data_IF_987740205978
#
_entry.id   IF_987740205978
#
_cell.length_a   1.000
_cell.length_b   1.000
_cell.length_c   1.000
_cell.angle_alpha   90.00
_cell.angle_beta   90.00
_cell.angle_gamma   90.00
#
_symmetry.space_group_name_H-M   'P 1'
#
loop_
_entity.id
_entity.type
_entity.pdbx_description
1 polymer ?
#
# COMPACT_ATOMS: atom_id res chain seq x y z
N UNK A 1 -11.26 -48.28 20.80
CA UNK A 1 -11.53 -47.20 19.18
C UNK A 1 -11.26 -45.88 19.64
N UNK A 2 -10.42 -45.05 19.40
CA UNK A 2 -9.98 -43.58 19.54
C UNK A 2 -10.47 -43.29 18.44
N UNK A 3 -10.96 -42.41 18.56
CA UNK A 3 -12.03 -41.61 17.68
C UNK A 3 -10.65 -40.63 17.17
N UNK A 4 -10.45 -40.06 15.81
CA UNK A 4 -9.36 -39.60 15.21
C UNK A 4 -9.60 -38.05 15.23
N UNK A 5 -8.53 -37.73 15.68
CA UNK A 5 -7.94 -36.66 15.91
C UNK A 5 -8.82 -35.27 14.41
N UNK A 6 -9.61 -34.84 15.41
CA UNK A 6 -10.08 -33.45 15.14
C UNK A 6 -9.36 -32.52 14.90
N UNK A 7 -8.96 -32.58 13.41
CA UNK A 7 -7.79 -31.10 13.10
C UNK A 7 -8.51 -29.47 13.24
N UNK A 8 -8.61 -29.43 14.41
CA UNK A 8 -9.13 -27.64 14.64
C UNK A 8 -8.27 -26.62 13.47
N UNK A 9 -9.10 -26.25 12.48
CA UNK A 9 -8.79 -25.90 11.84
C UNK A 9 -8.33 -24.37 12.31
N UNK A 10 -7.36 -23.50 12.07
CA UNK A 10 -7.59 -22.26 12.63
C UNK A 10 -8.64 -21.41 12.81
N UNK A 11 -8.63 -21.09 13.80
CA UNK A 11 -9.25 -20.18 14.40
C UNK A 11 -9.43 -18.80 13.51
N UNK A 12 -8.48 -18.21 12.43
CA UNK A 12 -8.03 -17.04 12.25
C UNK A 12 -6.58 -17.46 11.33
N UNK A 13 -6.12 -16.47 10.08
CA UNK A 13 -5.60 -17.14 9.24
C UNK A 13 -4.22 -15.96 9.93
N UNK A 14 -3.22 -16.79 10.45
CA UNK A 14 -2.35 -16.19 11.13
C UNK A 14 -1.35 -14.82 10.30
N UNK A 15 -0.97 -14.05 10.63
CA UNK A 15 0.26 -13.18 9.91
C UNK A 15 1.16 -13.67 10.27
N UNK A 16 2.51 -13.40 9.55
CA UNK A 16 3.49 -14.02 9.10
C UNK A 16 4.14 -13.17 9.92
N UNK A 17 5.35 -14.09 10.85
CA UNK A 17 6.04 -13.28 12.11
C UNK A 17 7.08 -12.67 11.55
N UNK A 18 7.61 -12.70 10.27
CA UNK A 18 8.10 -11.47 10.04
C UNK A 18 8.23 -10.69 8.55
N UNK A 19 8.85 -9.98 8.02
CA UNK A 19 8.05 -9.22 7.00
C UNK A 19 9.50 -8.55 6.30
N UNK A 20 10.35 -8.60 6.80
CA UNK A 20 12.19 -8.22 6.54
C UNK A 20 12.97 -9.13 6.79
N UNK A 21 14.02 -9.44 5.86
CA UNK A 21 15.46 -10.36 6.05
C UNK A 21 16.28 -9.36 5.67
N UNK A 22 17.10 -9.97 6.70
CA UNK A 22 18.62 -8.83 6.41
C UNK A 22 19.61 -9.64 5.54
N UNK A 23 20.12 -9.24 4.71
CA UNK A 23 20.95 -9.81 3.73
C UNK A 23 21.99 -8.88 4.04
N UNK A 24 23.28 -9.10 4.48
CA UNK A 24 24.44 -8.15 5.39
C UNK A 24 23.21 -6.59 6.12
N UNK A 25 24.05 -5.70 5.14
CA UNK A 25 23.52 -4.57 5.28
C UNK A 25 21.82 -4.21 4.96
N UNK A 26 22.11 -4.80 4.01
CA UNK A 26 21.09 -4.83 3.38
C UNK A 26 19.19 -5.26 3.43
N UNK A 27 18.36 -4.38 3.89
CA UNK A 27 16.59 -4.87 4.26
C UNK A 27 16.00 -5.36 3.16
N UNK A 28 15.73 -6.67 2.91
CA UNK A 28 15.35 -7.30 1.52
C UNK A 28 13.53 -7.48 2.50
N UNK A 29 12.88 -6.46 2.06
CA UNK A 29 11.35 -6.51 2.30
C UNK A 29 10.62 -7.52 1.53
N UNK A 30 9.74 -7.94 2.00
CA UNK A 30 8.66 -9.31 1.32
C UNK A 30 7.73 -8.18 0.61
N UNK A 31 7.25 -6.80 0.94
CA UNK A 31 6.20 -6.12 0.01
C UNK A 31 7.16 -5.97 -1.27
N UNK A 32 8.34 -5.38 -1.24
CA UNK A 32 9.44 -4.92 -2.15
C UNK A 32 9.26 -6.39 -3.01
N UNK A 33 9.67 -7.64 -3.03
CA UNK A 33 9.71 -8.81 -3.35
C UNK A 33 8.22 -9.17 -4.24
N UNK A 34 7.37 -8.95 -3.58
CA UNK A 34 5.93 -9.52 -4.26
C UNK A 34 5.54 -8.00 -4.89
N UNK A 35 5.90 -6.83 -4.95
CA UNK A 35 5.58 -6.13 -5.88
C UNK A 35 6.82 -6.08 -7.32
N UNK A 36 7.54 -6.64 -7.15
CA UNK A 36 8.63 -6.73 -7.96
C UNK A 36 8.13 -7.75 -8.98
N UNK A 37 8.40 -8.72 -8.27
CA UNK A 37 7.29 -10.40 -9.02
C UNK A 37 5.94 -9.47 -9.86
N UNK A 38 5.06 -8.82 -9.25
CA UNK A 38 4.08 -8.35 -9.93
C UNK A 38 4.46 -7.39 -10.70
N UNK A 39 5.27 -7.03 -11.64
CA UNK A 39 5.69 -5.93 -12.64
C UNK A 39 6.28 -6.86 -13.38
N UNK A 40 7.40 -8.12 -12.94
CA UNK A 40 7.53 -9.02 -14.23
C UNK A 40 6.24 -10.18 -14.34
N UNK A 41 5.57 -10.35 -13.69
CA UNK A 41 4.48 -11.02 -13.83
C UNK A 41 3.69 -9.94 -15.79
N UNK A 42 3.34 -8.67 -14.51
CA UNK A 42 2.39 -7.59 -15.79
C UNK A 42 3.30 -7.56 -17.24
N UNK A 43 4.40 -7.42 -17.02
CA UNK A 43 5.31 -6.99 -18.53
C UNK A 43 5.45 -8.59 -19.12
N UNK A 44 5.55 -9.62 -18.26
CA UNK A 44 5.74 -10.69 -19.27
C UNK A 44 4.33 -11.21 -19.99
N UNK A 45 3.52 -11.10 -19.06
CA UNK A 45 1.86 -11.07 -19.57
C UNK A 45 1.19 -10.40 -20.50
N UNK A 46 1.89 -9.30 -20.62
CA UNK A 46 1.38 -8.16 -21.04
C UNK A 46 1.97 -8.03 -22.61
N UNK A 47 3.45 -8.38 -22.31
CA UNK A 47 3.99 -8.56 -23.68
C UNK A 47 3.61 -10.11 -24.36
N UNK A 48 2.79 -11.52 -23.83
CA UNK A 48 3.07 -12.22 -24.39
C UNK A 48 1.31 -11.92 -25.21
N UNK A 49 0.11 -10.77 -24.60
CA UNK A 49 -0.81 -10.40 -25.29
C UNK A 49 -0.44 -9.47 -26.34
N UNK A 50 0.25 -8.54 -25.90
CA UNK A 50 0.44 -8.06 -27.20
C UNK A 50 1.21 -8.31 -28.36
N UNK A 51 2.14 -9.42 -28.02
CA UNK A 51 2.52 -9.97 -29.36
C UNK A 51 1.65 -11.10 -30.11
N UNK A 52 0.57 -11.50 -29.24
CA UNK A 52 -0.60 -11.96 -30.23
C UNK A 52 -0.98 -10.90 -31.03
N UNK A 53 -1.48 -9.68 -30.32
CA UNK A 53 -2.34 -8.73 -31.05
C UNK A 53 -1.67 -8.12 -32.32
N UNK A 54 -0.18 -8.76 -32.48
CA UNK A 54 0.40 -8.34 -34.05
C UNK A 54 2.09 -7.56 -33.61
N UNK A 55 2.00 -7.40 -31.82
CA UNK A 55 3.15 -5.86 -31.40
C UNK A 55 4.81 -7.59 -31.55
N UNK A 56 5.56 -6.53 -31.83
CA UNK A 56 6.67 -6.96 -31.46
C UNK A 56 7.69 -7.36 -30.40
N UNK A 57 7.89 -8.45 -30.09
CA UNK A 57 8.33 -8.92 -28.50
C UNK A 57 9.27 -7.87 -27.90
N UNK A 58 9.18 -7.64 -26.45
CA UNK A 58 9.81 -6.98 -25.93
C UNK A 58 9.38 -5.75 -26.32
N UNK A 59 8.60 -5.16 -26.65
CA UNK A 59 8.44 -3.51 -27.10
C UNK A 59 7.62 -3.23 -25.66
N UNK A 60 6.64 -4.09 -25.00
CA UNK A 60 6.59 -3.73 -23.37
C UNK A 60 7.27 -2.78 -22.46
N UNK A 61 8.58 -3.84 -22.41
CA UNK A 61 9.62 -3.83 -22.01
C UNK A 61 10.23 -2.07 -22.44
N UNK A 62 10.69 -1.94 -24.00
CA UNK A 62 10.78 -0.90 -24.04
C UNK A 62 9.49 0.60 -23.38
N UNK A 63 8.26 -0.10 -23.50
CA UNK A 63 7.52 1.20 -23.50
C UNK A 63 7.29 1.42 -22.05
N UNK A 64 8.02 0.09 -21.13
CA UNK A 64 8.28 0.21 -19.66
C UNK A 64 9.09 1.43 -19.09
N UNK A 65 10.25 1.45 -19.76
CA UNK A 65 11.06 2.69 -20.47
C UNK A 65 11.08 3.95 -19.63
N UNK A 66 9.60 4.45 -20.63
CA UNK A 66 8.96 5.55 -20.41
C UNK A 66 7.88 5.72 -19.03
N UNK A 67 6.88 4.41 -19.62
CA UNK A 67 6.15 4.98 -18.50
C UNK A 67 6.70 5.04 -17.07
N UNK A 68 7.62 4.34 -16.19
CA UNK A 68 8.77 3.96 -15.00
C UNK A 68 8.78 5.41 -14.89
N UNK A 69 9.85 6.53 -15.41
CA UNK A 69 10.50 7.09 -14.93
C UNK A 69 8.85 8.72 -14.82
N UNK A 70 7.96 8.62 -15.72
CA UNK A 70 7.50 9.18 -15.97
C UNK A 70 5.97 8.81 -14.61
N UNK A 71 6.21 8.20 -14.25
CA UNK A 71 5.35 7.23 -12.96
C UNK A 71 6.11 8.07 -11.86
N UNK A 72 7.16 8.04 -11.89
CA UNK A 72 7.94 8.06 -10.71
C UNK A 72 8.12 9.92 -10.05
N UNK A 73 8.02 10.33 -11.20
CA UNK A 73 7.95 11.55 -11.83
C UNK A 73 6.82 12.60 -11.19
N UNK A 74 5.63 11.90 -11.78
CA UNK A 74 4.33 12.19 -11.22
C UNK A 74 3.54 11.97 -10.11
N UNK A 75 4.49 10.55 -9.69
CA UNK A 75 3.94 10.45 -8.24
C UNK A 75 5.01 11.56 -7.03
N UNK A 76 6.09 11.81 -7.24
CA UNK A 76 6.85 13.09 -6.75
C UNK A 76 5.98 13.91 -6.79
N UNK A 77 5.64 14.31 -7.34
CA UNK A 77 4.93 16.04 -8.19
C UNK A 77 3.37 15.99 -7.63
N UNK A 78 2.68 15.16 -7.71
CA UNK A 78 1.76 14.94 -6.76
C UNK A 78 1.57 15.16 -5.17
N UNK A 79 2.60 14.34 -4.58
CA UNK A 79 2.91 14.30 -2.95
C UNK A 79 3.22 15.90 -2.59
N UNK A 80 4.45 16.58 -3.44
CA UNK A 80 4.49 17.60 -3.16
C UNK A 80 3.70 18.71 -3.47
N UNK A 81 3.07 19.00 -4.29
CA UNK A 81 1.59 19.53 -4.12
C UNK A 81 0.62 19.16 -2.94
N UNK A 82 0.44 17.88 -2.48
CA UNK A 82 -0.58 17.39 -2.22
C UNK A 82 -0.20 17.89 -0.24
N UNK A 83 1.07 17.67 -0.12
CA UNK A 83 1.58 17.59 0.82
C UNK A 83 2.93 19.14 1.26
N UNK A 84 2.08 20.18 0.35
CA UNK A 84 3.39 21.19 0.11
C UNK A 84 3.71 21.84 1.33
N UNK A 85 3.07 21.54 2.93
CA UNK A 85 3.51 21.71 3.64
C UNK A 85 4.80 21.05 4.46
N UNK A 86 5.19 19.93 4.11
CA UNK A 86 6.13 19.11 4.70
C UNK A 86 7.55 19.83 4.18
N UNK A 87 7.21 20.62 2.90
CA UNK A 87 8.47 20.67 2.26
C UNK A 87 8.95 22.63 2.43
N UNK A 88 7.39 22.88 2.73
CA UNK A 88 7.44 24.60 2.51
C UNK A 88 7.23 25.77 3.31
N UNK A 89 7.00 25.05 4.58
CA UNK A 89 6.64 25.31 5.64
C UNK A 89 8.10 25.93 6.49
N UNK A 90 7.85 27.47 7.46
CA UNK A 90 9.03 27.45 7.76
C UNK A 90 9.74 26.57 9.10
N UNK A 91 10.76 26.57 9.12
CA UNK A 91 11.82 25.63 9.83
C UNK A 91 11.51 24.07 8.86
N UNK A 92 10.94 23.86 7.61
CA UNK A 92 11.35 22.75 6.77
C UNK A 92 12.21 22.86 5.72
N UNK A 93 12.59 22.05 4.79
CA UNK A 93 13.75 22.46 3.82
C UNK A 93 12.98 21.85 2.46
N UNK A 94 12.99 22.69 1.55
CA UNK A 94 12.72 22.79 0.29
C UNK A 94 13.21 21.77 -0.55
N UNK A 95 14.56 21.09 -0.52
CA UNK A 95 15.13 20.76 -1.06
C UNK A 95 14.51 18.62 -0.82
N UNK A 96 14.20 18.33 0.44
CA UNK A 96 13.55 16.98 0.42
C UNK A 96 12.23 17.05 -0.63
N UNK A 97 12.25 17.77 -1.53
CA UNK A 97 11.13 17.83 -2.43
C UNK A 97 11.31 16.73 -3.48
N UNK A 98 12.45 16.81 -3.62
CA UNK A 98 13.74 15.75 -4.50
C UNK A 98 14.04 15.12 -4.32
N UNK A 99 14.27 14.40 -2.65
CA UNK A 99 14.43 13.17 -2.26
C UNK A 99 13.26 12.02 -2.31
N UNK A 100 13.38 11.34 -3.30
CA UNK A 100 12.45 10.16 -4.04
C UNK A 100 12.41 9.15 -2.84
N UNK A 101 13.56 9.35 -2.12
CA UNK A 101 14.30 7.97 -1.02
C UNK A 101 13.82 7.85 0.16
N UNK A 102 13.17 8.94 0.52
CA UNK A 102 12.80 9.61 1.88
C UNK A 102 11.18 8.96 2.00
N UNK A 103 10.62 7.90 0.81
CA UNK A 103 9.35 8.00 0.23
C UNK A 103 8.45 9.16 0.12
N UNK A 104 7.25 9.05 0.10
CA UNK A 104 6.04 10.53 -0.57
C UNK A 104 6.06 10.44 -2.48
N UNK A 105 5.65 8.96 -2.53
CA UNK A 105 4.70 9.49 -3.99
C UNK A 105 3.90 8.98 -3.82
N UNK A 106 2.50 9.94 -4.69
CA UNK A 106 1.42 9.92 -4.74
C UNK A 106 1.13 9.05 -5.58
N UNK A 107 0.07 8.07 -5.75
CA UNK A 107 -0.44 6.71 -6.69
C UNK A 107 -0.93 7.56 -8.07
N UNK A 108 -2.04 8.88 -7.67
CA UNK A 108 -2.60 9.54 -8.33
C UNK A 108 -1.87 10.44 -9.50
N UNK A 109 -0.90 10.77 -9.20
CA UNK A 109 0.31 11.20 -10.02
C UNK A 109 0.97 10.29 -10.98
N UNK A 110 1.53 9.07 -10.47
CA UNK A 110 2.05 8.17 -11.11
C UNK A 110 1.31 7.43 -11.74
N UNK A 111 0.01 7.16 -11.71
CA UNK A 111 -0.48 6.44 -12.29
C UNK A 111 -1.17 7.59 -13.70
N UNK A 112 -1.36 8.75 -13.65
CA UNK A 112 -1.70 9.84 -14.64
C UNK A 112 -0.34 10.28 -15.25
N UNK A 113 0.83 10.42 -14.63
CA UNK A 113 1.82 10.73 -16.00
C UNK A 113 2.71 9.71 -16.17
N UNK A 114 2.31 8.27 -15.35
CA UNK A 114 2.96 7.13 -15.94
C UNK A 114 1.82 6.81 -17.14
N UNK A 115 1.02 7.06 -17.35
CA UNK A 115 -0.03 6.78 -18.43
C UNK A 115 0.22 7.80 -19.49
N UNK A 116 0.67 8.58 -20.06
CA UNK A 116 1.17 9.69 -20.59
C UNK A 116 2.47 9.22 -21.00
N UNK A 117 3.42 8.39 -19.92
CA UNK A 117 4.76 7.46 -20.34
C UNK A 117 4.49 6.48 -21.65
N UNK A 118 3.88 5.70 -20.91
CA UNK A 118 3.11 4.77 -21.76
C UNK A 118 2.70 5.18 -22.96
N UNK A 119 1.87 6.47 -23.33
CA UNK A 119 1.72 6.87 -24.35
C UNK A 119 2.41 7.38 -25.19
N UNK A 120 3.53 8.06 -24.96
CA UNK A 120 4.80 8.54 -25.56
C UNK A 120 5.58 7.62 -26.11
N UNK A 121 5.90 6.44 -25.16
CA UNK A 121 6.09 5.33 -25.92
C UNK A 121 5.58 4.45 -26.55
N UNK A 122 4.60 4.03 -26.52
CA UNK A 122 3.48 3.34 -27.67
C UNK A 122 3.81 4.26 -28.62
N UNK A 123 3.86 5.76 -29.05
CA UNK A 123 4.18 6.89 -30.14
C UNK A 123 5.41 6.58 -30.76
N UNK A 124 6.18 6.26 -29.89
CA UNK A 124 7.60 6.19 -30.62
C UNK A 124 8.13 4.97 -31.20
N UNK A 125 7.45 3.79 -30.79
CA UNK A 125 6.84 2.35 -31.42
C UNK A 125 6.26 2.11 -32.31
N UNK A 126 5.10 3.11 -32.77
CA UNK A 126 4.13 2.68 -33.66
C UNK A 126 3.50 2.33 -33.43
N UNK A 127 3.17 2.04 -31.70
CA UNK A 127 2.14 1.13 -31.31
C UNK A 127 1.13 1.47 -31.00
N UNK A 128 -0.50 0.80 -31.21
CA UNK A 128 -1.78 1.58 -30.20
C UNK A 128 -1.97 1.26 -29.15
N UNK A 129 -2.01 2.74 -28.48
CA UNK A 129 -1.86 2.47 -27.26
C UNK A 129 -3.34 2.38 -27.15
N UNK A 130 -4.06 1.96 -27.31
CA UNK A 130 -5.26 0.95 -27.17
C UNK A 130 -5.13 -0.39 -27.19
N UNK A 131 -4.32 -0.44 -28.30
CA UNK A 131 -3.88 -2.02 -28.04
C UNK A 131 -3.29 -2.76 -26.66
N UNK A 132 -1.71 -2.12 -26.36
CA UNK A 132 -1.18 -2.02 -25.31
C UNK A 132 -1.95 -1.69 -24.40
N UNK A 133 -2.72 -1.19 -23.52
CA UNK A 133 -4.00 -0.96 -22.24
C UNK A 133 -4.30 -1.82 -22.41
N UNK A 134 -5.32 -2.74 -23.44
CA UNK A 134 -5.94 -3.95 -23.59
C UNK A 134 -4.93 -5.07 -23.52
N UNK A 135 -3.36 -5.43 -23.38
CA UNK A 135 -2.87 -6.33 -23.59
C UNK A 135 -1.90 -6.38 -21.96
N UNK A 136 -1.98 -5.15 -21.73
CA UNK A 136 -1.31 -5.13 -20.18
C UNK A 136 -2.42 -5.41 -19.28
N UNK A 137 -3.43 -4.69 -19.60
CA UNK A 137 -4.55 -4.43 -18.47
C UNK A 137 -4.91 -6.36 -17.27
N UNK A 138 -4.80 -7.50 -17.96
CA UNK A 138 -4.99 -8.32 -17.17
C UNK A 138 -3.86 -8.56 -16.51
N UNK A 139 -2.37 -8.23 -16.95
CA UNK A 139 -1.03 -8.74 -16.25
C UNK A 139 -0.96 -7.34 -14.90
N UNK A 140 -1.38 -6.28 -15.03
CA UNK A 140 -1.54 -4.92 -14.48
C UNK A 140 -2.25 -5.35 -13.07
N UNK A 141 -3.37 -5.89 -12.89
CA UNK A 141 -4.68 -6.18 -11.88
C UNK A 141 -4.09 -7.70 -11.57
N UNK A 142 -3.58 -8.68 -12.09
CA UNK A 142 -2.83 -9.83 -11.59
C UNK A 142 -1.68 -9.52 -10.43
N UNK A 143 -1.08 -8.54 -11.17
CA UNK A 143 0.32 -8.13 -10.09
C UNK A 143 -0.15 -6.83 -9.07
N UNK A 144 -1.74 -6.12 -8.93
CA UNK A 144 -2.19 -5.82 -7.97
C UNK A 144 -2.57 -7.02 -6.95
N UNK A 145 -2.85 -7.86 -7.19
CA UNK A 145 -3.00 -8.92 -6.43
C UNK A 145 -2.15 -9.62 -5.80
N UNK A 146 -1.05 -10.14 -6.33
CA UNK A 146 -0.03 -10.17 -5.85
C UNK A 146 1.09 -8.90 -4.69
N UNK A 147 0.37 -7.82 -5.36
CA UNK A 147 0.86 -6.64 -4.28
C UNK A 147 0.32 -7.28 -3.03
N UNK A 148 -0.92 -7.41 -3.23
CA UNK A 148 -1.61 -7.75 -1.77
C UNK A 148 -0.94 -8.91 -0.78
N UNK A 149 -0.10 -10.05 -1.18
CA UNK A 149 0.98 -10.67 -0.39
C UNK A 149 1.81 -9.82 0.16
N UNK A 150 2.15 -8.88 -0.31
CA UNK A 150 2.65 -7.69 0.41
C UNK A 150 1.96 -7.18 1.58
N UNK A 151 0.88 -6.51 1.63
CA UNK A 151 0.44 -6.13 2.52
C UNK A 151 -0.01 -6.96 3.90
N UNK A 152 0.06 -8.66 3.50
CA UNK A 152 -0.37 -9.71 4.29
C UNK A 152 0.99 -9.73 5.00
N UNK A 153 2.28 -9.53 4.60
CA UNK A 153 3.47 -9.78 5.18
C UNK A 153 3.38 -8.35 6.09
N UNK A 154 3.55 -7.03 5.54
CA UNK A 154 3.37 -6.35 6.26
C UNK A 154 2.41 -6.01 6.97
N UNK A 155 1.25 -6.88 7.43
CA UNK A 155 0.21 -6.65 8.58
C UNK A 155 -0.61 -5.29 8.57
N UNK A 156 -0.44 -4.64 7.12
CA UNK A 156 -1.40 -3.67 6.51
C UNK A 156 -2.44 -3.97 5.94
N UNK A 157 -3.10 -2.52 6.17
CA UNK A 157 -4.00 -2.34 5.24
C UNK A 157 -5.54 -3.20 5.26
N UNK A 158 -5.39 -3.66 6.28
CA UNK A 158 -6.77 -5.11 7.14
C UNK A 158 -8.00 -4.04 7.70
N UNK A 159 -9.31 -4.89 7.69
CA UNK A 159 -10.47 -4.40 7.53
C UNK A 159 -10.85 -4.14 8.89
N UNK A 160 -12.38 -4.13 9.52
CA UNK A 160 -12.84 -4.02 11.14
C UNK A 160 -12.55 -5.25 11.95
N UNK A 161 -12.41 -5.07 13.06
CA UNK A 161 -12.53 -6.29 14.02
C UNK A 161 -13.46 -7.32 13.38
N UNK A 162 -13.03 -8.44 13.75
CA UNK A 162 -13.76 -9.53 12.95
C UNK A 162 -13.68 -10.96 13.50
N UNK A 163 -14.98 -11.64 13.92
CA UNK A 163 -14.83 -13.29 14.52
C UNK A 163 -15.13 -14.32 13.73
N UNK A 164 -15.01 -13.85 12.33
CA UNK A 164 -15.12 -15.10 11.10
C UNK A 164 -13.52 -15.90 11.20
N UNK A 165 -14.34 -16.80 11.06
CA UNK A 165 -13.13 -18.26 11.11
C UNK A 165 -12.07 -17.70 9.75
N UNK A 166 -12.38 -17.03 8.94
CA UNK A 166 -11.11 -16.54 8.41
C UNK A 166 -11.05 -15.27 8.82
N UNK A 167 -10.81 -14.92 9.80
CA UNK A 167 -10.30 -13.27 10.22
C UNK A 167 -8.82 -13.28 9.80
N UNK A 168 -8.15 -12.56 9.76
CA UNK A 168 -6.65 -12.10 9.70
C UNK A 168 -6.43 -12.18 11.23
N UNK A 169 -5.52 -12.60 12.02
CA UNK A 169 -4.88 -12.27 13.10
C UNK A 169 -4.04 -11.04 13.10
N UNK A 170 -3.52 -9.72 13.70
CA UNK A 170 -2.79 -8.96 13.61
C UNK A 170 -2.00 -8.84 15.28
N UNK A 171 -0.86 -8.36 15.00
CA UNK A 171 0.34 -8.54 16.30
C UNK A 171 1.37 -7.54 16.12
N UNK A 172 1.64 -7.44 17.31
CA UNK A 172 2.95 -6.12 17.48
C UNK A 172 4.09 -6.85 17.31
N UNK A 173 5.16 -6.94 15.85
CA UNK A 173 6.50 -7.38 16.12
C UNK A 173 7.26 -6.77 16.61
N UNK A 174 7.90 -7.47 17.84
CA UNK A 174 9.23 -7.05 18.53
C UNK A 174 10.74 -7.64 17.55
N UNK A 175 11.29 -6.67 17.75
CA UNK A 175 12.48 -6.82 17.33
C UNK A 175 13.22 -8.61 17.61
N UNK A 176 13.69 -8.87 16.37
CA UNK A 176 13.35 -10.74 16.25
C UNK A 176 12.46 -11.67 16.00
N UNK A 177 11.31 -10.91 15.39
CA UNK A 177 10.41 -11.88 14.50
C UNK A 177 9.70 -12.68 15.82
N UNK A 178 9.65 -12.21 16.90
CA UNK A 178 8.85 -13.13 17.55
C UNK A 178 7.45 -13.01 18.01
N UNK A 179 6.39 -13.89 17.65
CA UNK A 179 4.70 -12.93 18.08
C UNK A 179 4.75 -12.69 19.15
N UNK A 180 4.55 -11.21 19.42
CA UNK A 180 3.91 -10.50 21.11
C UNK A 180 2.92 -11.52 21.82
N UNK A 181 2.65 -12.44 22.60
CA UNK A 181 1.75 -12.09 23.45
C UNK A 181 1.47 -11.07 24.15
N UNK A 182 -0.14 -10.48 24.49
CA UNK A 182 -0.59 -9.09 24.20
C UNK A 182 -0.14 -8.52 25.90
N UNK A 183 0.52 -9.34 26.29
CA UNK A 183 1.19 -8.73 27.80
C UNK A 183 2.62 -8.33 27.95
N UNK A 184 3.22 -8.00 26.79
CA UNK A 184 4.69 -7.32 26.56
C UNK A 184 4.27 -6.01 25.45
N UNK A 185 4.06 -5.02 25.71
CA UNK A 185 4.84 -4.21 26.23
C UNK A 185 5.95 -4.81 27.29
N UNK A 186 7.22 -5.17 26.71
CA UNK A 186 8.69 -5.49 27.67
C UNK A 186 8.57 -3.78 28.70
N UNK A 187 9.47 -4.39 29.48
CA UNK A 187 9.52 -3.22 30.90
C UNK A 187 9.85 -2.02 29.69
N UNK A 188 9.32 -0.51 30.11
CA UNK A 188 9.09 0.50 29.51
C UNK A 188 10.49 1.03 28.96
N UNK A 189 10.24 0.29 27.63
CA UNK A 189 11.23 1.06 26.85
C UNK A 189 11.42 0.13 25.57
N UNK A 190 11.20 -1.13 25.31
CA UNK A 190 11.23 -1.66 24.12
C UNK A 190 10.22 -0.90 22.52
N UNK A 191 11.21 -0.82 22.03
CA UNK A 191 10.72 -0.41 20.33
C UNK A 191 10.23 -1.13 19.31
N UNK A 192 9.04 -0.76 18.90
CA UNK A 192 8.30 -2.29 18.07
C UNK A 192 9.32 -1.74 16.61
N UNK A 193 9.28 -3.46 15.88
CA UNK A 193 10.27 -3.96 14.79
C UNK A 193 9.74 -2.49 13.48
N UNK A 194 8.57 -2.35 13.60
CA UNK A 194 8.16 -1.57 12.35
C UNK A 194 7.45 -0.26 13.44
N UNK A 195 7.68 1.23 13.16
CA UNK A 195 6.75 2.27 13.67
C UNK A 195 5.64 2.03 13.65
N UNK A 196 4.43 2.33 14.70
CA UNK A 196 3.54 1.70 15.57
C UNK A 196 2.37 2.97 14.43
N UNK A 197 3.26 4.22 13.82
CA UNK A 197 2.64 5.13 13.29
C UNK A 197 2.12 4.82 12.04
N UNK A 198 2.40 3.70 11.49
CA UNK A 198 1.97 3.06 9.70
C UNK A 198 0.40 2.43 10.03
N UNK A 199 0.17 1.98 11.39
CA UNK A 199 -0.81 0.92 11.77
C UNK A 199 -1.68 2.45 12.37
N UNK A 200 -2.72 2.88 11.43
CA UNK A 200 -3.46 4.09 11.70
C UNK A 200 -4.61 3.64 12.33
N UNK A 201 -4.34 2.79 13.63
CA UNK A 201 -5.00 2.24 14.62
C UNK A 201 -4.71 2.90 15.65
N UNK A 202 -5.31 3.16 16.34
CA UNK A 202 -4.98 3.47 18.18
C UNK A 202 -4.15 1.99 18.72
N UNK A 203 -3.32 2.40 19.29
CA UNK A 203 -2.18 1.31 20.05
C UNK A 203 -2.85 0.10 21.05
N UNK A 204 -4.05 0.09 20.93
CA UNK A 204 -5.07 -0.62 21.66
C UNK A 204 -5.76 -1.66 20.25
N UNK A 205 -5.32 -1.34 19.61
CA UNK A 205 -6.17 -2.13 18.28
C UNK A 205 -5.20 -3.29 17.82
N UNK A 206 -4.10 -3.52 18.20
CA UNK A 206 -3.20 -3.92 17.29
C UNK A 206 -2.98 -5.42 17.39
N UNK A 207 -3.60 -6.28 18.55
CA UNK A 207 -2.97 -7.31 19.23
C UNK A 207 -4.96 -8.24 18.80
N UNK A 208 -5.03 -8.63 17.34
CA UNK A 208 -6.77 -9.39 17.32
C UNK A 208 -6.85 -9.79 15.93
N UNK A 209 -8.29 -10.02 15.76
CA UNK A 209 -8.68 -10.72 14.48
C UNK A 209 -9.03 -9.45 13.77
N UNK A 210 -8.87 -9.45 12.10
CA UNK A 210 -9.53 -8.57 11.50
C UNK A 210 -10.26 -9.19 10.03
N UNK A 211 -10.83 -8.05 9.61
CA UNK A 211 -11.55 -8.72 8.35
C UNK A 211 -9.93 -8.59 7.05
N UNK A 212 -9.60 -9.80 6.49
CA UNK A 212 -8.36 -9.81 5.99
C UNK A 212 -8.76 -8.94 4.44
N UNK A 213 -9.15 -7.99 4.29
CA UNK A 213 -9.14 -6.92 2.69
C UNK A 213 -8.10 -7.49 1.95
N UNK A 214 -6.96 -7.63 2.47
CA UNK A 214 -5.54 -8.23 1.67
C UNK A 214 -6.21 -9.40 0.74
N UNK A 215 -6.70 -10.29 1.25
CA UNK A 215 -7.41 -11.74 0.80
C UNK A 215 -8.63 -11.14 -0.12
N UNK A 216 -9.88 -10.02 0.26
CA UNK A 216 -10.78 -10.15 -0.69
C UNK A 216 -10.42 -9.07 -1.47
N UNK A 217 -9.51 -8.39 -1.37
CA UNK A 217 -8.65 -7.85 -2.37
C UNK A 217 -7.81 -8.69 -3.59
N UNK A 218 -7.43 -9.49 -3.18
CA UNK A 218 -6.48 -10.09 -4.03
C UNK A 218 -7.23 -11.40 -4.70
N UNK A 219 -8.38 -12.03 -3.88
CA UNK A 219 -9.03 -12.65 -4.86
C UNK A 219 -10.21 -12.11 -5.99
N UNK A 220 -10.77 -10.62 -5.21
CA UNK A 220 -11.02 -9.96 -6.64
C UNK A 220 -10.58 -9.82 -7.70
N UNK A 221 -9.13 -8.82 -7.47
CA UNK A 221 -8.01 -8.84 -8.43
C UNK A 221 -7.80 -10.13 -9.37
N UNK A 222 -7.40 -11.23 -8.79
CA UNK A 222 -7.61 -12.50 -9.95
C UNK A 222 -9.24 -12.81 -10.67
N UNK A 223 -10.31 -12.97 -9.78
CA UNK A 223 -11.07 -12.81 -10.44
C UNK A 223 -11.92 -11.82 -11.39
N UNK A 224 -11.05 -10.63 -11.70
CA UNK A 224 -11.38 -9.43 -12.44
C UNK A 224 -10.60 -10.45 -13.62
N UNK A 225 -8.63 -10.37 -13.43
CA UNK A 225 -7.99 -10.97 -13.77
C UNK A 225 -8.88 -12.03 -15.27
N UNK A 226 -9.12 -12.95 -14.52
CA UNK A 226 -10.14 -14.42 -14.91
C UNK A 226 -11.58 -13.75 -16.18
N UNK A 227 -12.23 -12.29 -15.51
CA UNK A 227 -12.67 -11.90 -16.12
C UNK A 227 -12.73 -11.35 -17.70
N UNK A 228 -11.43 -10.37 -17.21
CA UNK A 228 -11.16 -9.87 -18.29
C UNK A 228 -10.54 -10.97 -19.38
N UNK A 229 -9.89 -11.93 -19.58
CA UNK A 229 -9.30 -13.43 -20.30
C UNK A 229 -10.62 -14.09 -21.08
N UNK A 230 -11.80 -14.33 -19.91
CA UNK A 230 -12.74 -14.93 -20.60
C UNK A 230 -13.61 -13.79 -21.72
N UNK A 231 -13.43 -12.43 -21.18
CA UNK A 231 -14.48 -11.64 -22.13
C UNK A 231 -13.46 -11.19 -22.97
N UNK A 232 -12.31 -11.08 -23.06
CA UNK A 232 -11.35 -10.73 -24.78
C UNK A 232 -11.59 -11.80 -25.65
N UNK A 233 -11.74 -13.07 -24.62
CA UNK A 233 -12.01 -14.53 -25.50
C UNK A 233 -13.30 -14.95 -26.23
N UNK A 234 -14.01 -14.03 -25.35
CA UNK A 234 -15.44 -15.20 -26.08
C UNK A 234 -16.14 -13.72 -26.85
N UNK A 235 -15.68 -12.33 -26.47
CA UNK A 235 -16.64 -11.00 -27.22
C UNK A 235 -15.83 -10.35 -28.54
N UNK A 236 -14.06 -11.05 -28.37
CA UNK A 236 -12.89 -10.46 -29.07
C UNK A 236 -12.63 -8.99 -28.93
N UNK A 237 -12.69 -8.35 -27.80
CA UNK A 237 -12.56 -7.08 -27.07
C UNK A 237 -11.43 -6.34 -27.98
N UNK A 238 -12.03 -5.08 -28.20
CA UNK A 238 -11.19 -3.92 -29.14
C UNK A 238 -11.75 -2.70 -28.38
N UNK A 239 -10.64 -1.92 -29.64
CA UNK A 239 -10.48 -0.40 -28.75
C UNK A 239 -10.53 -0.21 -27.71
N UNK A 240 -9.70 -1.02 -26.91
CA UNK A 240 -9.65 -0.15 -25.52
C UNK A 240 -10.81 -0.86 -24.41
N UNK A 241 -11.59 -1.74 -25.20
CA UNK A 241 -12.52 -2.02 -23.95
C UNK A 241 -11.95 -3.15 -22.86
N UNK A 242 -11.26 -3.76 -23.09
CA UNK A 242 -10.66 -5.02 -22.17
C UNK A 242 -10.08 -4.12 -20.97
N UNK A 243 -9.12 -3.21 -21.24
CA UNK A 243 -8.93 -1.98 -20.02
C UNK A 243 -9.57 -1.08 -19.52
N UNK A 244 -10.74 -0.84 -20.21
CA UNK A 244 -12.25 -0.31 -19.14
C UNK A 244 -13.20 -1.20 -18.43
N UNK A 245 -13.01 -2.05 -19.39
CA UNK A 245 -13.14 -3.75 -18.37
C UNK A 245 -12.18 -3.44 -17.01
N UNK A 246 -11.47 -3.69 -17.21
CA UNK A 246 -10.61 -3.84 -15.43
C UNK A 246 -10.83 -2.34 -14.98
N UNK A 247 -10.80 -1.11 -15.45
CA UNK A 247 -11.25 -0.05 -14.63
C UNK A 247 -12.49 -0.63 -13.65
N UNK A 248 -13.37 -0.65 -14.50
CA UNK A 248 -14.62 -1.01 -14.33
C UNK A 248 -14.66 -2.52 -13.15
N UNK A 249 -14.23 -3.40 -13.14
CA UNK A 249 -14.24 -4.26 -12.64
C UNK A 249 -12.99 -4.33 -11.04
N UNK A 250 -12.31 -3.47 -10.81
CA UNK A 250 -11.51 -3.03 -9.86
C UNK A 250 -12.11 -1.68 -8.86
N UNK A 251 -13.32 -0.56 -9.98
CA UNK A 251 -13.87 -0.16 -8.91
C UNK A 251 -14.62 -0.75 -7.99
N UNK A 252 -15.78 -1.68 -8.84
CA UNK A 252 -16.32 -1.87 -8.69
C UNK A 252 -16.31 -3.04 -6.89
N UNK A 253 -14.78 -3.85 -7.51
CA UNK A 253 -14.02 -4.11 -5.83
C UNK A 253 -13.56 -2.74 -4.89
N UNK A 254 -13.02 -1.98 -5.42
CA UNK A 254 -12.30 -0.57 -4.40
C UNK A 254 -13.70 -0.60 -3.77
N UNK A 255 -14.90 -0.32 -4.38
CA UNK A 255 -16.31 0.53 -3.50
C UNK A 255 -16.90 -0.35 -2.66
N UNK A 256 -16.98 -1.45 -2.48
CA UNK A 256 -17.82 -2.01 -1.56
C UNK A 256 -16.29 -2.61 -0.16
N UNK A 257 -15.15 -2.83 -0.96
CA UNK A 257 -13.97 -3.52 0.05
C UNK A 257 -13.53 -2.20 0.89
N UNK A 258 -13.23 -0.82 0.10
CA UNK A 258 -12.79 0.44 0.46
C UNK A 258 -14.02 0.46 2.07
N UNK A 259 -15.35 -0.30 2.10
CA UNK A 259 -16.20 0.29 2.96
C UNK A 259 -15.83 -0.49 4.23
N UNK A 260 -15.06 -1.74 4.06
CA UNK A 260 -14.74 -2.11 5.11
C UNK A 260 -13.38 -2.02 5.71
N UNK A 261 -12.66 -1.10 5.38
CA UNK A 261 -11.41 -1.08 5.58
C UNK A 261 -11.33 0.23 6.95
N UNK A 262 -10.17 0.16 7.77
CA UNK A 262 -10.40 1.03 8.47
C UNK A 262 -9.04 2.34 9.05
N UNK A 263 -7.92 2.19 7.98
CA UNK A 263 -7.37 2.94 7.36
C UNK A 263 -7.88 4.56 8.06
N UNK A 264 -7.31 5.55 7.97
CA UNK A 264 -7.68 6.90 7.99
C UNK A 264 -7.45 7.66 6.58
N UNK A 265 -8.57 7.82 6.27
CA UNK A 265 -9.10 8.50 4.75
C UNK A 265 -9.79 9.55 4.75
N UNK A 266 -10.18 10.33 4.27
CA UNK A 266 -10.28 11.87 3.61
C UNK A 266 -12.07 11.33 3.94
N UNK A 267 -12.68 12.01 4.27
CA UNK A 267 -14.41 11.46 4.48
C UNK A 267 -14.65 12.74 3.28
N UNK A 268 -16.23 12.56 2.68
CA UNK A 268 -17.06 13.54 2.20
C UNK A 268 -18.52 12.82 2.34
N UNK A 269 -19.09 13.50 2.98
CA UNK A 269 -20.59 13.39 3.23
C UNK A 269 -20.70 12.21 3.62
N UNK A 270 -19.96 11.65 4.61
CA UNK A 270 -19.67 10.35 5.41
C UNK A 270 -19.42 9.26 4.79
N UNK A 271 -19.07 9.25 3.54
CA UNK A 271 -17.83 8.41 2.96
C UNK A 271 -17.05 8.10 2.69
N UNK A 272 -15.79 7.60 2.61
CA UNK A 272 -14.31 7.91 1.81
C UNK A 272 -14.27 8.24 0.56
N UNK A 273 -13.62 9.70 -0.33
CA UNK A 273 -13.28 10.09 -1.12
C UNK A 273 -12.94 8.71 -1.93
N UNK A 274 -12.04 8.07 -1.75
CA UNK A 274 -11.91 6.91 -2.61
C UNK A 274 -13.27 5.66 -3.38
N UNK A 275 -14.28 6.16 -2.77
CA UNK A 275 -15.59 5.64 -2.84
C UNK A 275 -16.32 6.28 -4.10
N UNK A 276 -16.29 7.68 -3.74
CA UNK A 276 -16.69 8.31 -4.54
C UNK A 276 -15.81 8.64 -6.07
N UNK A 277 -14.53 8.58 -5.87
CA UNK A 277 -13.57 8.47 -7.19
C UNK A 277 -13.61 6.94 -7.78
N UNK A 278 -14.40 6.11 -7.10
CA UNK A 278 -14.94 4.49 -7.38
C UNK A 278 -15.97 4.78 -8.32
N UNK A 279 -17.15 5.38 -7.45
CA UNK A 279 -18.19 5.18 -8.56
C UNK A 279 -17.83 6.16 -9.51
N UNK A 280 -17.48 7.66 -9.43
CA UNK A 280 -17.02 8.33 -11.04
C UNK A 280 -16.38 7.51 -12.18
N UNK A 281 -15.54 6.59 -11.66
CA UNK A 281 -14.58 5.99 -12.75
C UNK A 281 -15.26 4.69 -13.38
N UNK A 282 -16.07 3.85 -11.78
CA UNK A 282 -17.02 2.96 -12.54
C UNK A 282 -18.42 3.36 -13.83
N UNK A 283 -18.74 4.73 -13.65
CA UNK A 283 -19.52 5.06 -14.17
C UNK A 283 -19.16 5.36 -15.65
N UNK A 284 -17.55 6.32 -15.57
CA UNK A 284 -16.84 6.59 -17.07
C UNK A 284 -16.93 5.38 -17.68
N UNK A 285 -16.33 4.00 -17.10
CA UNK A 285 -16.01 3.05 -17.75
C UNK A 285 -17.04 2.23 -18.38
N UNK A 286 -18.33 2.17 -17.62
CA UNK A 286 -19.97 1.64 -18.59
C UNK A 286 -20.04 2.60 -19.62
N UNK A 287 -19.96 3.50 -19.79
CA UNK A 287 -19.99 4.67 -20.42
C UNK A 287 -19.55 4.17 -21.79
N UNK A 288 -18.17 4.22 -21.73
CA UNK A 288 -17.45 4.10 -22.34
C UNK A 288 -17.18 2.44 -23.21
N UNK A 289 -17.38 1.44 -22.51
CA UNK A 289 -17.77 0.34 -22.73
C UNK A 289 -18.99 0.13 -23.51
N UNK A 290 -20.08 1.11 -23.39
CA UNK A 290 -21.60 0.47 -23.82
C UNK A 290 -21.48 1.16 -25.38
N UNK A 291 -20.18 2.48 -25.22
CA UNK A 291 -20.50 3.47 -26.45
C UNK A 291 -18.97 2.82 -27.70
N UNK A 292 -18.37 2.46 -27.07
CA UNK A 292 -17.34 1.01 -27.76
C UNK A 292 -17.76 -0.36 -28.37
N UNK A 293 -19.10 -0.44 -27.76
CA UNK A 293 -19.75 -2.10 -28.31
C UNK A 293 -19.27 -1.63 -29.94
N UNK A 294 -19.10 -3.27 -30.12
CA UNK A 294 -18.92 -3.93 -31.78
C UNK A 294 -18.02 -3.16 -32.39
N UNK A 295 -16.57 -2.23 -32.35
CA UNK A 295 -15.81 -1.85 -32.61
C UNK A 295 -14.74 -2.68 -32.62
N UNK A 296 -14.08 -2.95 -33.57
CA UNK A 296 -13.07 -4.77 -33.78
C UNK A 296 -11.99 -4.66 -33.09
N UNK A 297 -11.35 -5.77 -33.07
CA UNK A 297 -10.00 -6.01 -31.92
C UNK A 297 -9.04 -5.28 -32.59
N UNK A 298 -8.90 -4.60 -31.48
CA UNK A 298 -7.60 -3.45 -31.05
C UNK A 298 -5.83 -4.84 -31.93
N UNK A 299 -5.59 -3.97 -33.37
CA UNK A 299 -3.88 -4.47 -33.69
C UNK A 299 -3.19 -3.68 -33.08
N UNK A 300 -1.67 -4.51 -32.55
CA UNK A 300 -0.92 -3.53 -31.72
C UNK A 300 -0.07 -2.64 -33.02
N UNK A 301 0.29 -2.96 -34.06
CA UNK A 301 1.17 -2.19 -34.69
C UNK A 301 -0.06 -1.01 -35.50
N UNK A 302 0.13 -0.12 -35.83
CA UNK A 302 -0.16 1.36 -36.87
C UNK A 302 0.54 1.11 -37.23
N UNK A 303 0.15 1.79 -38.66
CA UNK A 303 1.53 1.45 -39.80
C UNK A 303 2.47 2.30 -40.27
N UNK A 304 3.91 2.67 -38.87
CA UNK A 304 4.46 3.35 -38.72
C UNK A 304 5.92 2.71 -38.69
N UNK A 305 6.89 3.11 -39.28
CA UNK A 305 8.53 2.77 -39.18
C UNK A 305 9.01 2.55 -37.43
N UNK A 306 8.94 1.21 -37.89
CA UNK A 306 9.48 0.48 -35.93
C UNK A 306 10.82 1.50 -35.56
N UNK A 307 11.02 2.12 -34.75
CA UNK A 307 11.86 2.71 -34.02
C UNK A 307 13.25 1.57 -33.82
N UNK A 308 14.54 1.94 -33.80
CA UNK A 308 15.44 0.95 -33.10
C UNK A 308 15.43 0.78 -31.76
N UNK A 309 15.69 -0.46 -31.38
CA UNK A 309 15.86 -0.64 -29.75
C UNK A 309 16.58 -0.18 -29.16
N UNK A 310 16.38 0.56 -27.92
CA UNK A 310 17.84 1.85 -27.38
C UNK A 310 18.86 0.49 -27.01
N UNK A 311 20.07 0.35 -27.81
CA UNK A 311 21.24 -0.70 -27.55
C UNK A 311 21.86 -1.76 -28.23
N UNK A 312 20.89 -1.36 -29.57
CA UNK A 312 21.30 -2.33 -30.99
C UNK A 312 21.64 -1.73 -31.54
N UNK A 313 23.20 -0.82 -31.40
CA UNK A 313 24.03 -0.38 -32.29
C UNK A 313 25.16 -1.20 -32.27
N UNK A 314 25.43 -1.29 -33.66
CA UNK A 314 26.18 -2.19 -34.23
C UNK A 314 26.90 -4.26 -33.75
N UNK A 315 26.55 -4.81 -34.64
CA UNK A 315 27.18 -6.10 -35.45
C UNK A 315 26.11 -7.04 -36.25
N UNK A 316 25.56 -6.04 -37.40
CA UNK A 316 25.43 -7.39 -38.09
C UNK A 316 26.77 -7.76 -39.24
N UNK A 317 27.01 -9.03 -39.05
CA UNK A 317 28.14 -9.58 -39.36
C UNK A 317 28.19 -10.46 -39.67
N UNK A 318 27.12 -11.60 -40.22
CA UNK A 318 26.97 -12.69 -40.95
C UNK A 318 27.93 -13.70 -40.66
N UNK A 319 26.91 -14.55 -40.05
CA UNK A 319 27.23 -16.21 -40.59
C UNK A 319 26.94 -17.33 -39.53
N UNK A 320 26.32 -18.49 -39.52
CA UNK A 320 26.48 -19.55 -38.80
C UNK A 320 24.80 -20.23 -37.99
N UNK A 321 24.56 -20.82 -38.17
CA UNK A 321 23.82 -22.51 -37.41
C UNK A 321 24.30 -22.58 -36.17
N UNK A 322 23.30 -22.89 -35.37
CA UNK A 322 23.39 -24.02 -34.41
C UNK A 322 22.81 -23.47 -33.13
N UNK A 323 22.12 -24.12 -31.96
CA UNK A 323 22.39 -24.44 -30.96
C UNK A 323 21.24 -23.54 -29.80
N UNK A 324 20.46 -24.85 -29.07
CA UNK A 324 19.54 -24.19 -27.93
C UNK A 324 20.19 -23.88 -26.52
N UNK A 325 19.62 -22.53 -26.29
CA UNK A 325 20.47 -22.83 -24.83
C UNK A 325 19.78 -20.69 -24.07
N UNK A 326 19.07 -21.17 -22.81
CA UNK A 326 18.66 -19.48 -22.20
C UNK A 326 19.06 -18.84 -21.46
N UNK A 327 19.80 -17.49 -22.27
CA UNK A 327 20.60 -16.11 -21.55
C UNK A 327 20.00 -14.96 -20.99
N UNK A 328 19.83 -14.33 -19.90
CA UNK A 328 19.55 -14.02 -18.67
C UNK A 328 19.83 -12.45 -19.30
N UNK A 329 18.83 -11.39 -19.07
CA UNK A 329 19.55 -10.44 -18.82
C UNK A 329 19.02 -9.67 -17.41
N UNK A 330 19.15 -10.46 -16.55
CA UNK A 330 19.40 -9.29 -14.69
C UNK A 330 20.08 -8.32 -15.66
N UNK A 331 20.62 -7.16 -15.07
CA UNK A 331 20.91 -5.97 -14.92
C UNK A 331 20.29 -4.35 -15.54
N UNK A 332 19.69 -4.00 -14.18
CA UNK A 332 20.18 -3.00 -13.70
C UNK A 332 20.24 -1.82 -13.79
N UNK A 333 19.00 -1.19 -13.42
CA UNK A 333 19.02 0.61 -13.80
C UNK A 333 18.36 0.77 -12.24
N UNK A 334 18.73 1.38 -11.12
CA UNK A 334 18.58 1.42 -9.90
C UNK A 334 17.77 3.13 -9.59
N UNK A 335 17.31 3.23 -8.42
CA UNK A 335 17.15 4.78 -7.60
C UNK A 335 17.49 4.45 -6.26
N UNK A 336 18.97 4.35 -5.72
CA UNK A 336 19.62 4.25 -4.69
C UNK A 336 18.26 4.49 -3.28
N UNK A 337 18.88 4.10 -1.87
CA UNK A 337 20.16 3.83 -1.53
C UNK A 337 20.31 3.31 -0.06
N UNK A 338 20.73 2.25 0.11
CA UNK A 338 21.51 2.41 1.86
C UNK A 338 22.67 3.13 1.59
N UNK A 339 22.79 3.71 2.65
CA UNK A 339 24.27 3.33 3.65
C UNK A 339 23.76 4.58 5.05
N UNK A 340 24.06 4.31 6.87
CA UNK A 340 24.43 4.79 7.37
C UNK A 340 25.17 4.24 8.61
N UNK A 341 26.14 3.98 9.50
CA UNK A 341 26.71 3.23 9.83
C UNK A 341 26.54 4.65 11.33
N UNK A 342 26.54 3.63 12.73
CA UNK A 342 26.26 4.69 14.02
C UNK A 342 27.36 5.14 14.55
N UNK A 343 27.13 6.39 14.78
CA UNK A 343 27.29 7.11 15.95
C UNK A 343 26.12 8.31 16.70
N UNK A 344 26.04 7.82 17.85
CA UNK A 344 25.57 8.84 19.15
C UNK A 344 24.91 10.09 18.98
N UNK A 345 24.13 10.30 19.79
CA UNK A 345 23.25 11.39 20.49
C UNK A 345 22.74 12.60 19.86
N UNK A 346 21.62 12.63 19.72
CA UNK A 346 20.24 13.03 20.88
C UNK A 346 19.40 13.67 20.21
N UNK A 347 17.90 13.82 21.14
CA UNK A 347 16.52 13.69 20.86
C UNK A 347 15.97 15.04 19.93
N UNK A 348 15.55 14.88 18.93
CA UNK A 348 13.74 15.47 18.77
C UNK A 348 12.90 15.07 17.45
N UNK A 349 12.16 14.73 18.07
CA UNK A 349 10.48 14.15 17.43
C UNK A 349 9.92 15.04 16.15
N UNK A 350 9.91 14.05 14.96
CA UNK A 350 9.33 14.71 13.77
C UNK A 350 7.94 13.95 13.35
N UNK A 351 7.28 14.28 13.29
CA UNK A 351 5.86 14.02 12.99
C UNK A 351 5.66 13.59 11.32
N UNK A 352 5.31 12.24 10.64
CA UNK A 352 4.60 12.60 9.56
C UNK A 352 3.71 12.69 9.29
N UNK A 353 2.51 13.79 8.93
CA UNK A 353 1.00 13.16 8.63
C UNK A 353 1.28 12.94 7.00
N UNK A 354 0.34 11.64 7.23
CA UNK A 354 -0.45 11.56 5.76
C UNK A 354 -1.90 11.45 5.86
N UNK A 355 -2.34 12.86 5.56
CA UNK A 355 -3.66 13.42 5.27
C UNK A 355 -3.91 14.39 4.31
N UNK A 356 -3.86 14.12 3.03
CA UNK A 356 -3.71 14.81 1.68
C UNK A 356 -4.57 15.67 2.00
N UNK A 357 -3.82 17.19 1.62
CA UNK A 357 -4.86 18.43 0.95
C UNK A 357 -5.75 18.73 0.28
N UNK A 358 -6.56 19.19 1.22
CA UNK A 358 -8.17 19.65 0.05
C UNK A 358 -8.13 21.45 0.18
N UNK A 359 -7.88 22.40 -0.52
CA UNK A 359 -8.34 23.92 -1.15
C UNK A 359 -9.28 24.11 -0.80
N UNK A 360 -9.32 25.20 -0.33
CA UNK A 360 -11.27 25.81 -0.64
C UNK A 360 -11.00 26.94 0.15
N UNK A 361 -11.17 28.18 -1.11
CA UNK A 361 -10.79 29.54 -1.23
C UNK A 361 -12.66 29.91 -0.71
N UNK A 362 -12.71 30.65 -0.15
CA UNK A 362 -14.19 31.82 0.18
C UNK A 362 -13.65 32.72 0.60
N UNK A 363 -13.23 34.09 0.15
CA UNK A 363 -13.49 34.99 0.82
C UNK A 363 -14.72 35.29 0.89
N UNK A 364 -15.58 36.08 2.12
CA UNK A 364 -16.71 36.65 2.16
C UNK A 364 -16.62 37.29 3.71
N UNK A 365 -16.28 38.99 3.89
CA UNK A 365 -16.30 39.97 5.03
C UNK A 365 -17.43 39.85 5.99
N UNK A 366 -17.77 39.80 7.10
CA UNK A 366 -18.81 40.86 7.97
C UNK A 366 -18.34 40.78 9.31
N UNK A 367 -17.82 42.14 9.57
CA UNK A 367 -18.10 42.57 11.15
C UNK A 367 -18.07 41.95 12.53
N UNK A 368 -17.11 42.56 13.53
CA UNK A 368 -17.82 42.47 14.80
C UNK A 368 -17.63 41.60 15.61
N UNK A 369 -16.48 41.49 17.16
CA UNK A 369 -16.53 42.35 17.84
C UNK A 369 -15.46 42.27 18.77
N UNK A 370 -14.43 43.57 19.23
CA UNK A 370 -13.36 43.43 20.20
C UNK A 370 -13.81 43.34 21.23
N UNK A 371 -12.94 42.37 21.87
CA UNK A 371 -12.59 42.84 23.48
C UNK A 371 -11.31 42.32 24.10
N UNK A 372 -10.69 43.12 23.86
CA UNK A 372 -9.07 42.75 24.81
C UNK A 372 -9.10 43.04 25.92
N UNK A 373 -7.71 43.15 26.64
CA UNK A 373 -7.89 42.13 27.69
C UNK A 373 -6.91 42.46 29.18
N UNK A 374 -7.10 41.73 29.88
CA UNK A 374 -6.55 41.80 31.49
C UNK A 374 -5.85 40.67 32.08
N UNK A 375 -4.90 40.99 32.98
CA UNK A 375 -3.55 40.00 33.23
C UNK A 375 -3.10 39.62 34.45
N UNK A 376 -2.19 38.64 34.52
CA UNK A 376 -1.98 38.07 35.78
C UNK A 376 -2.72 36.98 36.68
N UNK A 377 -1.72 35.98 37.43
CA UNK A 377 -1.04 35.79 37.33
C UNK A 377 -0.46 34.58 38.34
N UNK A 378 0.36 33.70 38.78
CA UNK A 378 1.00 32.86 39.33
C UNK A 378 0.04 31.84 40.09
N UNK A 379 0.06 30.47 40.37
CA UNK A 379 0.16 29.67 41.38
C UNK A 379 0.32 28.08 41.12
N UNK A 380 1.71 27.97 41.48
CA UNK A 380 2.18 26.56 41.01
C UNK A 380 1.71 25.79 42.39
N UNK A 381 1.14 24.46 42.41
CA UNK A 381 0.72 23.38 43.42
C UNK A 381 2.40 22.55 43.19
N UNK A 382 3.23 22.48 44.60
CA UNK A 382 3.97 21.00 44.74
C UNK A 382 3.34 19.97 45.70
N UNK A 383 3.46 18.92 45.32
CA UNK A 383 3.19 18.03 46.60
C UNK A 383 4.26 17.64 47.11
N UNK A 384 4.83 17.00 48.30
CA UNK A 384 5.43 16.24 49.39
C UNK A 384 5.30 16.40 50.60
N UNK A 385 5.81 15.77 51.53
CA UNK A 385 5.06 14.60 52.12
C UNK A 385 4.94 14.55 53.96
N UNK A 386 4.22 14.08 54.47
CA UNK A 386 4.01 13.53 55.90
C UNK A 386 4.73 14.42 57.26
N UNK A 387 3.70 13.87 58.30
CA UNK A 387 4.08 12.55 58.97
C UNK A 387 3.28 12.22 59.94
N UNK A 388 3.29 10.95 60.55
CA UNK A 388 2.52 10.39 61.23
C UNK A 388 2.98 10.78 63.27
N UNK A 389 2.12 10.61 64.03
CA UNK A 389 2.52 10.34 65.69
C UNK A 389 1.23 9.87 66.39
N UNK A 390 1.62 9.18 67.40
CA UNK A 390 0.44 8.36 68.12
C UNK A 390 0.09 8.69 69.48
N UNK A 391 -0.46 8.16 70.16
CA UNK A 391 -1.21 8.03 71.60
C UNK A 391 -2.44 8.19 71.83
N UNK A 392 -3.64 7.63 72.64
CA UNK A 392 -3.47 6.63 73.70
C UNK A 392 -4.50 5.51 73.67
N UNK A 393 -4.28 4.39 74.67
CA UNK A 393 -5.15 3.92 75.50
C UNK A 393 -5.51 4.00 76.85
N UNK A 394 -6.88 3.26 77.46
CA UNK A 394 -6.85 1.96 78.01
C UNK A 394 -8.39 1.33 78.54
N UNK A 395 -8.20 -0.10 78.53
CA UNK A 395 -9.01 -0.63 79.19
C UNK A 395 -10.84 -1.43 78.46
N UNK A 396 -11.26 -2.50 79.09
CA UNK A 396 -10.83 -3.29 79.79
C UNK A 396 -11.49 -4.98 79.49
N UNK A 397 -11.21 -5.61 80.66
CA UNK A 397 -11.33 -7.55 80.30
C UNK A 397 -12.52 -7.81 79.88
N UNK A 398 -12.14 -9.09 79.26
CA UNK A 398 -12.33 -10.40 79.98
C UNK A 398 -12.50 -11.55 78.56
N UNK A 399 -11.84 -12.78 79.60
CA UNK A 399 -12.13 -13.92 78.73
C UNK A 399 -12.50 -15.21 79.96
N UNK A 400 -13.46 -16.12 78.58
CA UNK A 400 -12.97 -17.29 79.93
C UNK A 400 -12.23 -18.56 78.64
N UNK A 401 -11.53 -19.24 78.52
CA UNK A 401 -11.43 -20.59 79.20
C UNK A 401 -12.08 -21.61 78.28
N UNK A 402 -11.76 -22.42 78.33
CA UNK A 402 -11.81 -23.61 77.89
C UNK A 402 -12.71 -24.81 77.79
N UNK A 403 -13.32 -25.42 76.49
CA UNK A 403 -13.71 -26.72 76.80
C UNK A 403 -13.12 -27.69 75.76
N UNK A 404 -12.41 -28.71 75.26
CA UNK A 404 -11.64 -29.48 75.33
C UNK A 404 -12.58 -31.01 75.27
N UNK A 405 -13.32 -32.13 74.17
CA UNK A 405 -13.78 -33.00 74.54
C UNK A 405 -14.18 -33.40 72.94
N UNK A 406 -13.35 -34.77 72.97
CA UNK A 406 -12.96 -35.93 72.04
C UNK A 406 -14.52 -36.50 72.29
N UNK A 407 -14.91 -37.02 71.17
CA UNK A 407 -15.54 -38.43 70.68
C UNK A 407 -15.31 -38.57 69.09
#
# INVERSE_FOLDING_TARGET
MSLAGVTRLPAAIPSPPQGVWYVGPLPVRAYALFIICGIVLAVWWGGRRLTARGGRRGVVTDIAVFAVPFGLIGGRLYHVITDNELYFRPGRNPWRAFAIWDGGLGIWGAIALGAVGAYLGCRRYGISFAAFADAVAPGVVAAQAIGRLGNYFNQELFGSPSSLPWALEVFVRTPGGVPGTQALCGPAGSAPEFPTQYVKAVPEILCGTYQPTFLYELLWDLAVAALLIWADRRFRLGAGQVFWLYVAGYTAGRGWIEMLRIDTANHFLGLRINVFTSIALFLVAVVVLVARRGRPRSRAVVDAPTAPRPGTDGTEGSNGTGGEGPDGAAGAVGGSSDDARDDTRDDTVVRSSLGAAGDGVARTGAAGEALGPEALSTGTVTVDPTPADRTDAPSAGSRPVARDDTD
#
